data_IF_559032860547
#
_entry.id   IF_559032860547
#
_cell.length_a   1.000
_cell.length_b   1.000
_cell.length_c   1.000
_cell.angle_alpha   90.00
_cell.angle_beta   90.00
_cell.angle_gamma   90.00
#
_symmetry.space_group_name_H-M   'P 1'
#
loop_
_entity.id
_entity.type
_entity.pdbx_description
1 polymer ?
#
# COMPACT_ATOMS: atom_id res chain seq x y z
N UNK A 1 -17.75 31.31 29.92
CA UNK A 1 -18.10 30.58 28.65
C UNK A 1 -17.65 29.34 29.42
N UNK A 2 -18.48 28.56 30.00
CA UNK A 2 -18.24 27.15 30.89
C UNK A 2 -18.29 26.01 29.02
N UNK A 3 -17.68 24.76 29.53
CA UNK A 3 -17.46 24.19 30.88
C UNK A 3 -16.94 22.81 29.95
N UNK A 4 -16.04 21.81 31.16
CA UNK A 4 -15.67 20.85 31.11
C UNK A 4 -16.91 19.84 31.99
N UNK A 5 -16.73 18.58 30.92
CA UNK A 5 -17.65 17.10 31.20
C UNK A 5 -17.09 16.34 30.99
N UNK A 6 -16.39 15.29 31.55
CA UNK A 6 -16.44 14.35 33.37
C UNK A 6 -17.84 13.87 33.17
N UNK A 7 -17.89 12.51 32.65
CA UNK A 7 -18.07 11.11 33.08
C UNK A 7 -18.83 11.28 34.26
N UNK A 8 -20.80 10.70 34.37
CA UNK A 8 -21.14 10.21 35.05
C UNK A 8 -21.69 9.10 34.79
N UNK A 9 -21.43 7.57 35.52
CA UNK A 9 -22.03 6.66 35.35
C UNK A 9 -21.47 5.29 36.64
N UNK A 10 -21.42 5.50 37.66
CA UNK A 10 -21.47 4.55 38.79
C UNK A 10 -22.30 4.86 40.24
N UNK A 11 -23.45 4.05 40.20
CA UNK A 11 -24.40 3.74 40.90
C UNK A 11 -24.30 2.35 41.49
N UNK A 12 -24.02 2.54 43.14
CA UNK A 12 -23.94 1.00 43.88
C UNK A 12 -25.21 1.08 44.31
N UNK A 13 -25.65 0.00 44.33
CA UNK A 13 -26.90 -0.49 45.18
C UNK A 13 -26.45 -1.69 45.72
N UNK A 14 -26.92 -1.76 47.31
CA UNK A 14 -26.49 -2.67 48.33
C UNK A 14 -27.60 -3.79 48.17
N UNK A 15 -27.04 -4.98 48.57
CA UNK A 15 -28.24 -6.14 48.85
C UNK A 15 -28.06 -6.53 50.17
N UNK A 16 -28.83 -6.70 50.85
CA UNK A 16 -28.56 -7.76 52.25
C UNK A 16 -28.67 -9.07 52.43
N UNK A 17 -28.05 -9.97 53.36
CA UNK A 17 -27.56 -11.47 53.36
C UNK A 17 -28.54 -11.97 53.84
N UNK A 18 -28.94 -13.54 53.15
CA UNK A 18 -29.50 -14.58 53.37
C UNK A 18 -30.33 -15.10 52.89
N UNK A 19 -30.04 -16.00 52.22
CA UNK A 19 -30.99 -17.51 51.84
C UNK A 19 -30.49 -18.47 50.64
N UNK A 20 -30.15 -19.50 51.45
CA UNK A 20 -29.66 -20.36 50.02
C UNK A 20 -31.06 -21.24 50.11
N UNK A 21 -31.25 -22.56 48.86
CA UNK A 21 -31.86 -22.39 47.36
C UNK A 21 -32.75 -23.07 47.22
N UNK A 22 -33.57 -23.36 46.43
CA UNK A 22 -33.73 -24.69 45.45
C UNK A 22 -32.69 -24.47 43.64
N UNK A 23 -32.74 -26.27 43.66
CA UNK A 23 -31.94 -26.64 42.92
C UNK A 23 -32.49 -26.66 41.41
N UNK A 24 -32.10 -26.07 40.10
CA UNK A 24 -32.96 -26.68 38.70
C UNK A 24 -31.25 -26.75 37.94
N UNK A 25 -31.08 -27.64 37.87
CA UNK A 25 -30.80 -29.08 36.77
C UNK A 25 -29.72 -28.59 36.15
N UNK A 26 -28.66 -28.91 36.08
CA UNK A 26 -27.26 -29.45 35.06
C UNK A 26 -27.70 -30.21 33.86
N UNK A 27 -27.50 -29.25 32.65
CA UNK A 27 -27.34 -30.70 31.56
C UNK A 27 -26.75 -30.13 30.72
N UNK A 28 -25.50 -30.03 30.45
CA UNK A 28 -24.57 -29.99 29.10
C UNK A 28 -22.91 -29.36 29.36
N UNK A 29 -22.04 -30.70 29.89
CA UNK A 29 -20.80 -30.99 29.58
C UNK A 29 -20.18 -30.15 28.39
N UNK A 30 -18.83 -30.34 28.06
CA UNK A 30 -17.67 -29.21 27.99
C UNK A 30 -17.13 -29.10 26.54
N UNK A 31 -16.12 -27.95 26.72
CA UNK A 31 -15.54 -27.54 25.16
C UNK A 31 -14.65 -26.56 25.49
N UNK A 32 -13.71 -26.49 25.86
CA UNK A 32 -12.16 -26.05 25.92
C UNK A 32 -12.34 -25.47 24.29
N UNK A 33 -12.57 -24.22 23.47
CA UNK A 33 -12.25 -23.64 22.75
C UNK A 33 -11.03 -22.51 23.21
N UNK A 34 -9.99 -22.83 22.83
CA UNK A 34 -8.31 -21.35 22.50
C UNK A 34 -9.74 -20.39 21.96
N UNK A 35 -9.90 -19.61 22.32
CA UNK A 35 -10.32 -18.16 21.80
C UNK A 35 -8.94 -17.87 21.57
N UNK A 36 -8.53 -17.91 20.61
CA UNK A 36 -7.59 -17.22 19.59
C UNK A 36 -7.91 -15.51 19.91
N UNK A 37 -7.78 -14.87 20.61
CA UNK A 37 -7.31 -13.26 20.98
C UNK A 37 -6.76 -12.72 19.43
N UNK A 38 -7.96 -12.33 18.55
CA UNK A 38 -7.49 -11.20 17.96
C UNK A 38 -6.12 -10.43 17.97
N UNK A 39 -5.13 -10.29 17.69
CA UNK A 39 -3.79 -9.48 17.88
C UNK A 39 -4.14 -7.86 18.11
N UNK A 40 -4.34 -7.34 19.76
CA UNK A 40 -4.68 -6.09 20.27
C UNK A 40 -4.23 -4.75 19.46
N UNK A 41 -2.86 -4.96 18.57
CA UNK A 41 -2.06 -3.89 17.68
C UNK A 41 -2.43 -5.03 16.32
N UNK A 42 -2.59 -3.67 15.16
CA UNK A 42 -1.87 -3.64 13.79
C UNK A 42 -0.66 -3.08 13.93
N UNK A 43 0.04 -4.55 13.60
CA UNK A 43 1.51 -4.22 13.18
C UNK A 43 1.50 -2.85 11.94
N UNK A 44 2.83 -2.10 12.28
CA UNK A 44 2.94 -0.96 11.20
C UNK A 44 2.83 -1.40 9.75
N UNK A 45 1.89 -1.29 8.85
CA UNK A 45 1.81 -1.14 7.39
C UNK A 45 3.50 -1.09 6.60
N UNK A 46 3.38 -1.84 5.79
CA UNK A 46 4.52 -0.84 4.92
C UNK A 46 4.48 0.14 4.17
N UNK A 47 5.39 0.98 4.48
CA UNK A 47 5.35 2.07 4.01
C UNK A 47 4.85 2.30 2.40
N UNK A 48 3.96 3.04 2.15
CA UNK A 48 3.48 2.96 0.54
C UNK A 48 4.45 2.72 -0.38
N UNK A 49 3.81 3.22 -1.83
CA UNK A 49 4.90 3.37 -2.62
C UNK A 49 4.86 4.81 -2.92
N UNK A 50 3.68 5.73 -2.63
CA UNK A 50 3.68 6.98 -2.55
C UNK A 50 4.82 7.95 -1.71
N UNK A 51 4.60 6.96 -0.15
CA UNK A 51 5.41 7.57 0.57
C UNK A 51 6.81 7.60 0.52
N UNK A 52 7.28 6.25 -0.70
CA UNK A 52 8.50 5.71 -0.51
C UNK A 52 9.46 6.94 -1.71
N UNK A 53 8.29 7.26 -2.77
CA UNK A 53 8.30 8.14 -3.87
C UNK A 53 8.56 9.86 -3.04
N UNK A 54 7.84 9.62 -2.08
CA UNK A 54 7.90 11.48 -1.51
C UNK A 54 9.39 11.07 -0.47
N UNK A 55 9.61 10.07 0.46
CA UNK A 55 10.57 9.97 0.71
C UNK A 55 12.38 9.97 0.09
N UNK A 56 11.94 9.66 -1.06
CA UNK A 56 13.03 9.32 -2.02
C UNK A 56 13.14 10.80 -2.78
N UNK A 57 12.23 11.13 -3.20
CA UNK A 57 12.42 12.97 -3.94
C UNK A 57 12.71 13.57 -2.96
N UNK A 58 12.80 13.73 -1.96
CA UNK A 58 13.14 14.38 -0.54
C UNK A 58 14.34 14.22 0.03
N UNK A 59 15.47 13.14 -0.62
CA UNK A 59 16.75 12.64 -0.11
C UNK A 59 16.28 11.89 0.81
N UNK A 60 15.49 11.23 2.07
CA UNK A 60 15.30 10.65 3.18
C UNK A 60 15.09 9.65 3.08
N UNK A 61 15.08 8.93 1.80
CA UNK A 61 15.24 7.44 1.52
C UNK A 61 16.49 7.17 0.31
N UNK A 62 17.40 6.38 0.72
CA UNK A 62 18.12 5.59 -0.28
C UNK A 62 17.72 4.71 -1.48
N UNK A 63 18.75 4.87 -2.69
CA UNK A 63 17.98 4.74 -3.79
C UNK A 63 17.63 2.84 -3.95
N UNK A 64 18.50 1.86 -3.08
CA UNK A 64 18.05 0.74 -3.20
C UNK A 64 17.41 0.45 -1.89
N UNK A 65 16.75 1.20 -1.33
CA UNK A 65 15.51 1.19 -0.14
C UNK A 65 14.16 1.32 -1.17
N UNK A 66 14.60 2.51 -1.90
CA UNK A 66 13.23 2.71 -3.00
C UNK A 66 13.02 1.74 -4.46
N UNK A 67 14.01 0.62 -4.42
CA UNK A 67 14.07 -0.20 -5.54
C UNK A 67 13.68 -1.53 -5.24
N UNK A 68 13.62 -1.58 -3.42
CA UNK A 68 12.58 -2.67 -3.02
C UNK A 68 11.06 -2.19 -2.75
N UNK A 69 11.14 -1.61 -2.56
CA UNK A 69 9.55 -1.13 -2.16
C UNK A 69 9.07 -1.02 -3.34
N UNK A 70 9.72 -0.05 -4.54
CA UNK A 70 9.71 -0.84 -5.67
C UNK A 70 9.37 -1.55 -6.32
N UNK A 71 9.58 -2.92 -6.41
CA UNK A 71 9.55 -3.88 -7.31
C UNK A 71 8.55 -4.98 -6.38
N UNK A 72 8.59 -4.35 -5.44
CA UNK A 72 7.23 -5.14 -4.70
C UNK A 72 5.68 -4.39 -4.80
N UNK A 73 5.79 -3.22 -4.56
CA UNK A 73 4.31 -2.17 -4.66
C UNK A 73 4.25 -2.54 -6.18
N UNK A 74 2.66 -2.08 -5.88
CA UNK A 74 1.68 -2.32 -6.92
C UNK A 74 1.27 -0.90 -7.58
N UNK A 75 1.66 -0.98 -8.88
CA UNK A 75 1.60 0.31 -9.81
C UNK A 75 0.65 -0.14 -10.96
N UNK A 76 0.27 1.23 -11.00
CA UNK A 76 -1.48 1.79 -11.83
C UNK A 76 -0.79 1.83 -13.10
N UNK A 77 -0.83 1.50 -14.50
CA UNK A 77 -0.77 1.52 -16.08
C UNK A 77 -2.10 2.11 -16.53
N UNK A 78 -1.99 3.01 -17.49
CA UNK A 78 -3.36 3.40 -18.34
C UNK A 78 -2.83 2.28 -19.16
N UNK A 79 -4.07 1.77 -19.73
CA UNK A 79 -4.63 1.24 -20.80
C UNK A 79 -5.03 1.55 -22.19
N UNK A 80 -4.55 1.36 -23.75
CA UNK A 80 -5.45 1.70 -24.34
C UNK A 80 -6.17 0.69 -24.83
N UNK A 81 -6.77 0.66 -26.40
CA UNK A 81 -7.54 -0.51 -26.57
C UNK A 81 -6.48 -1.86 -26.90
N UNK A 82 -5.49 -1.74 -27.24
CA UNK A 82 -4.15 -2.73 -27.20
C UNK A 82 -3.50 -3.56 -26.44
N UNK A 83 -3.35 -4.72 -26.26
CA UNK A 83 -2.42 -4.92 -24.98
C UNK A 83 -1.10 -4.22 -25.60
N UNK A 84 -0.42 -3.67 -24.01
CA UNK A 84 0.57 -3.38 -23.61
C UNK A 84 0.63 -1.92 -23.04
N UNK A 85 2.13 -1.29 -22.36
CA UNK A 85 1.93 -0.39 -22.12
C UNK A 85 1.46 0.84 -22.85
N UNK A 86 1.07 1.99 -22.55
CA UNK A 86 1.23 2.99 -23.47
C UNK A 86 2.44 4.14 -23.19
N UNK A 87 2.74 4.21 -23.98
CA UNK A 87 3.85 4.83 -24.15
C UNK A 87 4.05 6.47 -24.38
N UNK A 88 4.60 7.43 -23.93
CA UNK A 88 4.33 8.84 -24.30
C UNK A 88 6.04 9.12 -25.52
N UNK A 89 5.49 9.38 -26.56
CA UNK A 89 6.91 10.07 -27.35
C UNK A 89 6.79 10.96 -27.74
N UNK A 90 6.57 11.80 -26.89
CA UNK A 90 6.59 13.27 -26.94
C UNK A 90 7.90 14.14 -26.45
N UNK A 91 8.63 12.91 -25.94
CA UNK A 91 10.08 13.36 -24.53
C UNK A 91 10.99 12.88 -25.59
N UNK A 92 12.34 13.65 -25.26
CA UNK A 92 13.46 12.98 -25.83
C UNK A 92 13.80 11.38 -26.12
N UNK A 93 13.30 10.66 -24.67
CA UNK A 93 13.57 9.47 -24.62
C UNK A 93 11.92 9.14 -24.49
N UNK A 94 11.57 7.98 -25.11
CA UNK A 94 9.96 6.92 -25.09
C UNK A 94 9.81 7.33 -23.13
N UNK A 95 8.57 7.52 -22.85
CA UNK A 95 8.49 7.23 -21.18
C UNK A 95 6.89 6.46 -21.15
N UNK A 96 6.72 5.67 -20.15
CA UNK A 96 5.43 5.15 -19.80
C UNK A 96 5.26 5.64 -18.53
N UNK A 97 4.07 6.13 -18.23
CA UNK A 97 3.23 7.16 -17.07
C UNK A 97 2.59 5.79 -16.53
N UNK A 98 3.22 5.86 -15.23
CA UNK A 98 2.62 4.82 -14.20
C UNK A 98 2.16 5.56 -13.23
N UNK A 99 1.94 5.48 -12.29
CA UNK A 99 0.87 5.74 -10.86
C UNK A 99 1.14 5.33 -9.49
N UNK A 100 1.20 5.67 -8.83
CA UNK A 100 1.18 4.96 -6.99
C UNK A 100 -0.05 4.45 -6.95
N UNK A 101 -1.33 5.87 -7.55
CA UNK A 101 -2.42 5.12 -6.92
C UNK A 101 -3.75 5.58 -7.49
N UNK A 102 -4.91 5.24 -7.90
CA UNK A 102 -6.38 5.56 -8.78
C UNK A 102 -6.36 6.58 -8.70
N UNK A 103 -6.15 7.39 -7.98
CA UNK A 103 -6.84 8.92 -7.62
C UNK A 103 -5.68 9.59 -8.48
N UNK A 104 -4.31 9.37 -8.54
CA UNK A 104 -2.95 9.63 -9.66
C UNK A 104 -4.00 9.73 -10.97
N UNK A 105 -3.73 8.42 -11.15
CA UNK A 105 -4.17 8.06 -12.47
C UNK A 105 -5.51 8.65 -12.97
N UNK A 106 -6.53 8.59 -12.27
CA UNK A 106 -7.67 8.94 -12.36
C UNK A 106 -7.26 10.87 -12.85
N UNK A 107 -6.36 11.19 -12.20
CA UNK A 107 -5.91 13.01 -11.98
C UNK A 107 -5.54 13.08 -13.84
N UNK A 108 -4.42 12.19 -14.23
CA UNK A 108 -3.67 12.25 -15.47
C UNK A 108 -4.91 12.12 -16.77
N UNK A 109 -5.33 10.42 -16.58
CA UNK A 109 -6.24 10.00 -17.57
C UNK A 109 -7.91 10.17 -17.65
N UNK A 110 -8.12 10.71 -16.63
CA UNK A 110 -9.75 11.19 -16.52
C UNK A 110 -10.22 9.96 -15.14
N UNK A 111 -11.81 10.23 -15.26
CA UNK A 111 -12.23 9.07 -14.17
C UNK A 111 -12.34 7.77 -14.78
N UNK A 112 -12.49 7.81 -15.97
CA UNK A 112 -12.97 6.42 -17.08
C UNK A 112 -12.24 6.01 -17.42
N UNK A 113 -10.85 5.86 -17.20
CA UNK A 113 -9.69 5.63 -17.91
C UNK A 113 -9.66 4.18 -17.80
N UNK A 114 -9.31 3.32 -18.81
CA UNK A 114 -9.20 1.85 -18.24
C UNK A 114 -7.68 1.78 -17.81
N UNK A 115 -7.01 0.88 -16.98
CA UNK A 115 -5.87 0.36 -16.19
C UNK A 115 -5.96 -0.95 -16.31
N UNK A 116 -4.43 -1.21 -15.90
CA UNK A 116 -4.12 -2.72 -15.09
C UNK A 116 -3.09 -2.25 -14.24
N UNK A 117 -2.93 -3.47 -13.22
CA UNK A 117 -1.93 -3.14 -12.27
C UNK A 117 -1.19 -4.43 -12.36
N UNK A 118 0.58 -3.97 -12.05
CA UNK A 118 1.02 -4.63 -12.10
C UNK A 118 2.28 -4.47 -10.75
N UNK A 119 3.43 -5.32 -10.59
CA UNK A 119 4.38 -4.70 -9.57
C UNK A 119 5.44 -4.01 -10.30
N UNK A 120 6.25 -3.11 -9.61
CA UNK A 120 7.43 -2.69 -9.96
C UNK A 120 8.79 -4.01 -10.45
N UNK A 121 8.82 -5.07 -10.26
CA UNK A 121 9.29 -6.34 -10.59
C UNK A 121 8.92 -6.51 -11.76
N UNK A 122 7.29 -6.51 -12.10
CA UNK A 122 6.98 -7.00 -13.68
C UNK A 122 7.43 -5.78 -14.36
N UNK A 123 7.12 -4.15 -13.76
CA UNK A 123 7.35 -3.18 -14.98
C UNK A 123 8.87 -3.10 -15.60
N UNK A 124 9.55 -3.57 -14.51
CA UNK A 124 11.30 -4.17 -15.03
C UNK A 124 11.09 -4.94 -15.92
N UNK A 125 11.02 -6.44 -15.80
CA UNK A 125 11.11 -7.12 -16.70
C UNK A 125 10.11 -6.85 -17.92
N UNK A 126 9.10 -6.33 -17.88
CA UNK A 126 8.07 -6.21 -19.30
C UNK A 126 8.68 -4.83 -20.17
N UNK A 127 9.15 -4.20 -19.35
CA UNK A 127 9.25 -2.35 -20.03
C UNK A 127 10.58 -2.89 -21.30
N UNK A 128 10.55 -2.80 -22.47
CA UNK A 128 10.94 -2.65 -23.45
C UNK A 128 12.48 -1.86 -23.50
N UNK A 129 13.30 -2.34 -24.00
CA UNK A 129 14.86 -1.71 -23.92
C UNK A 129 14.66 -0.82 -24.61
N UNK A 130 15.09 0.66 -24.32
CA UNK A 130 15.65 2.02 -24.43
C UNK A 130 14.19 2.93 -23.74
N UNK A 131 13.49 2.12 -22.67
CA UNK A 131 12.18 2.92 -22.32
C UNK A 131 12.57 3.03 -20.93
N UNK A 132 11.62 4.86 -20.47
CA UNK A 132 11.96 4.72 -19.34
C UNK A 132 10.95 4.83 -18.83
N UNK A 133 10.34 5.04 -17.65
CA UNK A 133 9.07 5.19 -16.92
C UNK A 133 8.92 6.45 -15.83
N UNK A 134 7.45 7.24 -16.08
CA UNK A 134 7.74 8.28 -15.09
C UNK A 134 6.41 7.45 -13.70
N UNK A 135 6.26 8.51 -13.02
CA UNK A 135 6.04 7.73 -11.49
C UNK A 135 5.23 9.28 -11.32
N UNK A 136 3.69 8.96 -11.29
CA UNK A 136 2.91 10.00 -10.94
C UNK A 136 3.21 11.57 -11.42
N UNK A 137 3.09 11.46 -12.99
CA UNK A 137 3.22 12.71 -13.68
C UNK A 137 2.19 13.93 -13.36
N UNK A 138 1.42 13.59 -12.99
CA UNK A 138 0.27 15.22 -12.48
C UNK A 138 0.62 15.15 -10.81
N UNK A 139 1.03 14.32 -9.88
CA UNK A 139 1.88 14.53 -8.83
C UNK A 139 2.21 15.52 -8.40
N UNK A 140 2.48 15.72 -6.82
CA UNK A 140 3.19 16.68 -6.23
C UNK A 140 5.25 15.96 -6.55
N UNK A 141 4.91 14.65 -6.12
CA UNK A 141 6.10 14.19 -6.50
C UNK A 141 6.34 13.09 -7.51
N UNK A 142 6.24 13.87 -8.70
CA UNK A 142 6.86 13.28 -9.78
C UNK A 142 8.04 12.82 -9.92
N UNK A 143 8.40 11.31 -10.24
CA UNK A 143 9.54 10.77 -10.18
C UNK A 143 9.77 10.51 -12.02
N UNK A 144 10.95 10.74 -12.51
CA UNK A 144 11.20 10.09 -13.83
C UNK A 144 12.44 9.12 -13.87
N UNK A 145 12.58 7.92 -14.32
CA UNK A 145 13.13 7.40 -14.88
C UNK A 145 13.62 7.03 -15.98
N UNK A 146 14.97 7.52 -16.33
CA UNK A 146 15.68 7.17 -17.97
C UNK A 146 15.88 5.53 -18.70
N UNK A 147 15.93 5.50 -19.13
CA UNK A 147 16.19 3.89 -19.60
C UNK A 147 17.11 3.75 -19.00
N UNK A 148 18.37 4.63 -19.10
CA UNK A 148 19.84 4.00 -18.49
C UNK A 148 19.24 3.67 -16.95
N UNK A 149 18.58 4.44 -16.09
CA UNK A 149 18.22 3.70 -14.79
C UNK A 149 17.50 2.88 -14.65
N UNK A 150 16.85 2.22 -15.92
CA UNK A 150 16.11 0.93 -15.61
C UNK A 150 16.95 -0.03 -15.72
N UNK A 151 17.53 0.10 -16.89
CA UNK A 151 19.00 -0.72 -17.01
C UNK A 151 20.05 -0.91 -15.78
N UNK A 152 20.02 -0.07 -14.95
CA UNK A 152 20.63 -0.16 -13.59
C UNK A 152 19.82 -0.74 -12.63
N UNK A 153 18.51 -0.63 -12.72
CA UNK A 153 17.35 -1.59 -11.94
C UNK A 153 17.27 -2.51 -11.87
N UNK A 154 17.45 -3.44 -13.48
CA UNK A 154 17.34 -4.49 -13.88
C UNK A 154 18.61 -5.36 -13.80
N UNK A 155 19.76 -4.89 -14.09
CA UNK A 155 21.32 -5.11 -13.24
C UNK A 155 21.06 -5.42 -12.01
N UNK A 156 20.56 -4.66 -11.01
CA UNK A 156 20.51 -4.92 -9.32
C UNK A 156 19.89 -6.19 -9.00
N UNK A 157 18.26 -5.80 -9.73
CA UNK A 157 17.63 -7.21 -9.26
C UNK A 157 18.11 -8.58 -9.68
N UNK A 158 18.83 -8.64 -11.04
CA UNK A 158 19.72 -9.79 -11.86
C UNK A 158 20.46 -9.96 -10.44
N UNK A 159 21.81 -9.17 -10.26
CA UNK A 159 22.52 -9.13 -8.75
C UNK A 159 22.37 -10.03 -7.63
N UNK A 160 20.63 -9.78 -7.60
CA UNK A 160 19.94 -10.46 -6.25
C UNK A 160 19.85 -11.42 -6.17
N UNK A 161 19.23 -12.13 -7.47
CA UNK A 161 18.87 -13.21 -7.71
C UNK A 161 20.13 -14.69 -7.73
N UNK A 162 20.67 -13.68 -8.58
CA UNK A 162 22.05 -15.39 -8.87
C UNK A 162 23.18 -14.46 -8.54
N UNK A 163 23.36 -13.12 -7.58
CA UNK A 163 24.76 -12.45 -6.76
C UNK A 163 25.19 -14.01 -5.68
#
# INVERSE_FOLDING_TARGET
>A
MYGYDQNPGAQQQYAPPGAQPPPQQMQGMPGGGYGQQPPLYPEPSPPSLADAVRAFTTGSMAAEDFQQVFATSKVYCPRGDNPGFLALHNTQQPVIPMFTSLKELRRYAGKDSKYFVITGAEVIDLLPTGYGFVLDMEGEHRMVFDAKAVEQMVDFAMRRMYG
#
